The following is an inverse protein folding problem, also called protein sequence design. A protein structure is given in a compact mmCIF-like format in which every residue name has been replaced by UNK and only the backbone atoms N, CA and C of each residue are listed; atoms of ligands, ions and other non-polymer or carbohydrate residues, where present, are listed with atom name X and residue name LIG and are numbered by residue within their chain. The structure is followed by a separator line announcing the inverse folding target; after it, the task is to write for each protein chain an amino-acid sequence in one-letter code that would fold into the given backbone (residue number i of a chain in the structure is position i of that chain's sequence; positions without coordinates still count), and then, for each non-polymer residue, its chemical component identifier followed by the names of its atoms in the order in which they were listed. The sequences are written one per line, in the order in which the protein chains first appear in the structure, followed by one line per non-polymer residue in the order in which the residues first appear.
data_IF_208307774781
#
_entry.id   IF_208307774781
#
_cell.length_a   1.000
_cell.length_b   1.000
_cell.length_c   1.000
_cell.angle_alpha   90.00
_cell.angle_beta   90.00
_cell.angle_gamma   90.00
#
_symmetry.space_group_name_H-M   'P 1'
#
loop_
_entity.id
_entity.type
_entity.pdbx_description
1 polymer ?
#
# COMPACT_ATOMS: atom_id res chain seq x y z
N UNK A 1 -3.91 1.13 -30.20
CA UNK A 1 -3.01 1.00 -29.44
C UNK A 1 -3.52 0.28 -28.11
N UNK A 2 -2.79 -0.77 -27.28
CA UNK A 2 -3.46 -1.38 -26.36
C UNK A 2 -2.82 -0.44 -25.07
N UNK A 3 -3.55 0.60 -24.79
CA UNK A 3 -3.74 1.28 -23.59
C UNK A 3 -3.53 0.52 -22.55
N UNK A 4 -2.00 0.36 -21.77
CA UNK A 4 -1.66 -0.03 -21.21
C UNK A 4 -2.27 0.08 -19.87
N UNK A 5 -2.36 -0.40 -18.96
CA UNK A 5 -3.30 -0.30 -17.27
C UNK A 5 -2.00 0.98 -16.61
N UNK A 6 -1.05 1.09 -17.02
CA UNK A 6 -0.05 2.58 -16.19
C UNK A 6 -0.22 3.89 -17.37
N UNK A 7 -0.39 3.64 -18.79
CA UNK A 7 -0.87 4.81 -19.14
C UNK A 7 -2.09 5.33 -18.99
N UNK A 8 -3.27 4.60 -18.68
CA UNK A 8 -4.50 5.33 -18.04
C UNK A 8 -4.44 5.61 -16.47
N UNK A 9 -3.46 5.55 -15.61
CA UNK A 9 -3.02 5.54 -14.51
C UNK A 9 -2.07 6.73 -14.66
N UNK A 10 -1.32 7.22 -15.91
CA UNK A 10 -0.91 8.00 -15.82
C UNK A 10 -1.59 9.34 -16.08
N UNK A 11 -2.49 9.37 -16.95
CA UNK A 11 -3.94 10.12 -17.87
C UNK A 11 -4.11 10.63 -16.32
N UNK A 12 -5.05 9.39 -15.50
CA UNK A 12 -5.51 10.03 -14.53
C UNK A 12 -5.33 10.92 -13.26
N UNK A 13 -3.69 10.47 -13.09
CA UNK A 13 -3.39 11.34 -12.58
C UNK A 13 -2.90 12.87 -12.91
N UNK A 14 -2.53 13.08 -14.49
CA UNK A 14 -2.74 14.39 -14.64
C UNK A 14 -3.86 15.15 -14.74
N UNK A 15 -4.67 14.44 -15.15
CA UNK A 15 -6.34 14.80 -15.03
C UNK A 15 -6.85 15.40 -13.66
N UNK A 16 -6.59 14.79 -12.62
CA UNK A 16 -6.74 14.78 -11.03
C UNK A 16 -5.69 15.94 -10.81
N UNK A 17 -4.43 16.40 -11.14
CA UNK A 17 -3.76 17.45 -11.00
C UNK A 17 -4.46 18.65 -12.09
N UNK A 18 -4.45 18.42 -12.98
CA UNK A 18 -5.65 19.73 -13.35
C UNK A 18 -6.40 20.26 -13.28
N UNK A 19 -7.41 19.16 -12.77
CA UNK A 19 -8.44 19.89 -11.33
C UNK A 19 -8.34 20.19 -10.35
N UNK A 20 -6.79 20.31 -10.00
CA UNK A 20 -6.17 20.68 -8.37
C UNK A 20 -7.06 19.47 -7.14
N UNK A 21 -7.08 18.53 -7.59
CA UNK A 21 -7.84 17.48 -6.85
C UNK A 21 -6.27 16.93 -5.44
N UNK A 22 -5.30 17.15 -6.36
CA UNK A 22 -4.37 16.23 -6.08
C UNK A 22 -2.92 17.58 -6.36
N UNK A 23 -2.48 17.42 -4.96
CA UNK A 23 -0.86 18.48 -5.41
C UNK A 23 0.21 17.63 -5.74
N UNK A 24 0.61 18.70 -6.91
CA UNK A 24 2.05 17.91 -7.82
C UNK A 24 3.17 17.59 -7.06
N UNK A 25 3.30 18.13 -5.89
CA UNK A 25 4.37 18.33 -5.04
C UNK A 25 4.39 17.54 -3.70
N UNK A 26 3.23 17.10 -3.53
CA UNK A 26 3.07 16.14 -2.40
C UNK A 26 1.58 15.25 -2.34
N UNK A 27 1.96 14.08 -3.64
CA UNK A 27 0.90 13.21 -3.79
C UNK A 27 0.21 11.81 -2.50
N UNK A 28 -0.76 12.59 -2.13
CA UNK A 28 -1.37 11.18 -1.57
C UNK A 28 -1.54 10.10 -1.98
N UNK A 29 -0.76 9.10 -2.25
CA UNK A 29 -0.41 8.02 -3.04
C UNK A 29 -2.06 6.84 -2.70
N UNK A 30 -2.56 6.53 -1.66
CA UNK A 30 -3.34 5.87 -0.73
C UNK A 30 -5.13 6.27 -1.76
N UNK A 31 -4.72 7.68 -1.84
CA UNK A 31 -5.92 8.32 -1.92
C UNK A 31 -5.98 7.97 -3.26
N UNK A 32 -4.78 8.39 -4.22
CA UNK A 32 -4.78 8.52 -5.51
C UNK A 32 -5.28 6.93 -6.35
N UNK A 33 -4.84 6.05 -5.57
CA UNK A 33 -5.12 4.76 -6.11
C UNK A 33 -6.40 4.30 -5.57
N UNK A 34 -7.12 4.42 -4.70
CA UNK A 34 -8.46 4.20 -3.99
C UNK A 34 -9.32 5.05 -5.34
N UNK A 35 -9.16 6.33 -5.74
CA UNK A 35 -9.95 7.09 -6.79
C UNK A 35 -9.56 6.19 -7.78
N UNK A 36 -8.57 6.28 -8.10
CA UNK A 36 -8.42 5.13 -9.34
C UNK A 36 -8.72 3.50 -9.50
N UNK A 37 -8.76 2.66 -8.77
CA UNK A 37 -9.64 1.79 -8.26
C UNK A 37 -10.91 1.64 -8.64
N UNK A 38 -11.44 3.15 -7.33
CA UNK A 38 -13.04 3.39 -7.73
C UNK A 38 -13.24 3.42 -9.10
N UNK A 39 -12.59 4.40 -10.10
CA UNK A 39 -13.44 4.15 -11.43
C UNK A 39 -12.82 3.73 -12.38
N UNK A 40 -11.88 2.47 -12.47
CA UNK A 40 -11.74 1.11 -13.03
C UNK A 40 -13.20 0.53 -12.58
N UNK A 41 -13.77 0.12 -11.57
CA UNK A 41 -15.18 -0.39 -11.07
C UNK A 41 -16.07 -0.18 -11.80
N UNK A 42 -16.59 1.59 -11.97
CA UNK A 42 -17.39 2.45 -12.48
C UNK A 42 -17.54 2.21 -14.21
N UNK A 43 -16.24 2.09 -14.61
CA UNK A 43 -15.68 1.70 -16.10
C UNK A 43 -15.93 0.49 -16.71
N UNK A 44 -15.53 -0.67 -15.53
CA UNK A 44 -16.09 -1.92 -15.97
C UNK A 44 -17.27 -2.46 -15.31
N UNK A 45 -18.57 -1.65 -15.94
CA UNK A 45 -19.41 -2.38 -16.11
C UNK A 45 -19.63 -3.18 -17.11
N UNK A 46 -20.28 -4.31 -16.50
CA UNK A 46 -20.33 -6.23 -16.86
C UNK A 46 -20.06 -6.09 -18.62
N UNK A 47 -19.27 -5.92 -18.74
CA UNK A 47 -18.66 -6.33 -20.12
C UNK A 47 -19.09 -8.11 -20.25
N UNK A 48 -20.13 -8.89 -20.22
CA UNK A 48 -20.47 -10.02 -20.62
C UNK A 48 -20.24 -9.96 -22.33
N UNK A 49 -18.73 -10.36 -22.36
CA UNK A 49 -18.71 -10.66 -23.71
C UNK A 49 -17.79 -12.55 -23.73
N UNK A 50 -17.95 -13.03 -24.12
CA UNK A 50 -16.39 -14.20 -25.09
C UNK A 50 -16.55 -14.85 -23.79
N UNK A 51 -17.70 -15.92 -23.50
CA UNK A 51 -17.47 -17.27 -23.35
C UNK A 51 -16.72 -18.29 -22.42
N UNK A 52 -15.70 -17.07 -22.21
CA UNK A 52 -15.18 -18.08 -20.79
C UNK A 52 -16.07 -17.38 -19.35
N UNK A 53 -16.35 -18.55 -18.60
CA UNK A 53 -17.25 -18.25 -17.36
C UNK A 53 -17.29 -17.31 -16.67
N UNK A 54 -17.31 -15.94 -16.82
CA UNK A 54 -17.83 -14.88 -15.81
C UNK A 54 -17.34 -15.21 -14.38
N UNK A 55 -17.66 -16.50 -13.80
CA UNK A 55 -17.86 -17.17 -12.69
C UNK A 55 -16.56 -17.18 -12.14
N UNK A 56 -15.19 -17.79 -12.79
CA UNK A 56 -13.80 -17.78 -12.11
C UNK A 56 -13.48 -16.36 -12.41
N UNK A 57 -13.41 -15.70 -12.80
CA UNK A 57 -12.82 -14.52 -12.74
C UNK A 57 -13.45 -13.46 -11.69
N UNK A 58 -14.65 -13.55 -11.47
CA UNK A 58 -14.89 -12.99 -10.34
C UNK A 58 -14.67 -13.41 -8.83
N UNK A 59 -14.55 -14.63 -8.89
CA UNK A 59 -13.76 -15.53 -7.77
C UNK A 59 -12.74 -15.70 -7.35
N UNK A 60 -11.77 -15.33 -8.85
CA UNK A 60 -10.28 -15.03 -8.25
C UNK A 60 -9.83 -13.57 -7.86
N UNK A 61 -10.96 -12.67 -8.34
CA UNK A 61 -10.94 -11.19 -7.77
C UNK A 61 -11.47 -11.29 -6.77
N UNK A 62 -12.70 -11.92 -6.55
CA UNK A 62 -13.04 -11.83 -4.64
C UNK A 62 -12.22 -12.59 -3.60
N UNK A 63 -11.38 -13.61 -3.82
CA UNK A 63 -9.96 -13.39 -3.43
C UNK A 63 -9.32 -13.24 -3.27
N UNK A 64 -8.83 -12.10 -3.66
CA UNK A 64 -7.82 -11.07 -4.22
C UNK A 64 -8.62 -10.11 -2.83
N UNK A 65 -9.57 -9.55 -3.29
CA UNK A 65 -10.25 -8.77 -1.90
C UNK A 65 -10.76 -9.10 -0.45
N UNK A 66 -10.87 -10.26 -0.85
CA UNK A 66 -10.61 -11.06 0.85
C UNK A 66 -9.45 -11.54 1.68
N UNK A 67 -8.74 -11.35 1.23
CA UNK A 67 -7.31 -11.64 0.96
C UNK A 67 -6.73 -9.85 1.81
N UNK A 68 -7.14 -9.09 1.05
CA UNK A 68 -6.61 -7.34 1.25
C UNK A 68 -7.17 -7.41 2.22
N UNK A 69 -8.28 -7.56 2.27
CA UNK A 69 -9.24 -7.39 3.24
C UNK A 69 -8.72 -7.46 4.97
N UNK A 70 -8.39 -8.83 4.68
CA UNK A 70 -8.09 -9.88 5.72
C UNK A 70 -6.39 -9.12 5.91
N UNK A 71 -5.66 -9.17 4.94
CA UNK A 71 -3.95 -7.88 5.68
C UNK A 71 -4.42 -6.54 6.60
N UNK A 72 -5.50 -5.94 5.81
CA UNK A 72 -5.70 -4.85 6.12
C UNK A 72 -6.30 -4.45 7.78
N UNK A 73 -7.00 -5.38 7.96
CA UNK A 73 -7.54 -6.32 9.57
C UNK A 73 -5.82 -6.62 10.22
N UNK A 74 -5.28 -7.23 9.58
CA UNK A 74 -4.05 -7.86 10.49
C UNK A 74 -3.15 -6.44 11.06
N UNK A 75 -2.84 -6.01 9.49
CA UNK A 75 -2.13 -4.50 9.87
C UNK A 75 -2.92 -3.72 11.14
N UNK A 76 -3.93 -3.19 10.89
CA UNK A 76 -4.73 -2.40 11.81
C UNK A 76 -4.62 -2.93 12.85
N UNK A 77 -5.07 -4.46 13.72
CA UNK A 77 -4.31 -5.25 14.17
C UNK A 77 -3.04 -4.75 15.20
N UNK A 78 -1.89 -5.37 14.18
CA UNK A 78 -0.50 -4.34 14.31
C UNK A 78 -0.37 -3.15 14.97
N UNK A 79 -0.84 -2.56 14.11
CA UNK A 79 -0.75 -1.07 14.44
C UNK A 79 -1.40 -0.64 15.67
N UNK A 80 -2.36 -1.12 16.31
CA UNK A 80 -3.30 -0.97 17.71
C UNK A 80 -2.29 -1.41 18.64
N UNK A 81 -1.97 -2.40 18.96
CA UNK A 81 -1.13 -3.27 19.62
C UNK A 81 0.26 -2.54 19.86
N UNK A 82 0.94 -1.81 18.80
CA UNK A 82 1.80 -0.37 18.60
C UNK A 82 1.45 0.55 19.28
N UNK A 83 0.31 1.18 18.93
CA UNK A 83 0.38 2.32 19.67
C UNK A 83 -0.33 2.06 21.24
N UNK A 84 -0.74 0.78 21.44
CA UNK A 84 -0.85 0.60 23.03
C UNK A 84 0.25 0.42 23.81
N UNK A 85 1.33 -0.23 23.16
CA UNK A 85 2.75 -0.25 23.94
C UNK A 85 3.16 1.22 23.80
N UNK A 86 3.35 2.48 22.47
CA UNK A 86 3.88 3.75 22.62
C UNK A 86 3.23 4.48 23.60
N UNK A 87 1.79 3.93 24.30
CA UNK A 87 0.66 5.05 25.39
C UNK A 87 1.19 4.39 26.46
N UNK A 88 1.50 3.30 26.70
CA UNK A 88 2.48 3.09 28.16
C UNK A 88 3.51 3.88 28.22
N UNK A 89 4.29 3.87 27.52
CA UNK A 89 5.65 5.00 27.78
C UNK A 89 5.63 6.39 27.74
N UNK A 90 4.02 6.62 27.63
CA UNK A 90 4.20 8.14 28.51
C UNK A 90 4.09 8.35 29.83
N UNK A 91 5.12 9.35 30.19
CA UNK A 91 4.46 9.49 31.60
C UNK A 91 2.97 10.25 31.37
N UNK A 92 2.32 10.40 32.51
CA UNK A 92 1.40 10.56 32.57
C UNK A 92 1.56 12.54 32.71
N UNK A 93 1.20 13.32 31.64
CA UNK A 93 1.26 14.61 31.62
C UNK A 93 0.33 15.60 32.30
N UNK A 94 -0.39 15.00 32.84
CA UNK A 94 -1.54 15.82 33.82
C UNK A 94 -1.42 16.21 35.09
N UNK A 95 0.24 16.44 35.78
CA UNK A 95 0.30 17.24 36.52
C UNK A 95 1.06 18.75 36.10
N UNK A 96 0.67 18.96 34.58
CA UNK A 96 1.45 20.20 33.90
C UNK A 96 0.20 20.93 33.80
N UNK A 97 -1.02 20.79 33.63
CA UNK A 97 -1.95 21.49 33.55
C UNK A 97 -2.62 22.74 34.69
N UNK A 98 -1.84 22.62 35.88
CA UNK A 98 -2.44 23.43 37.11
C UNK A 98 -1.23 24.71 37.29
N UNK A 99 -0.42 25.02 36.27
CA UNK A 99 0.52 26.49 35.82
C UNK A 99 0.28 27.45 34.84
N UNK A 100 -1.02 26.78 34.09
CA UNK A 100 -1.33 28.26 32.71
C UNK A 100 -2.73 28.57 33.20
N UNK A 101 -2.68 29.70 34.41
CA UNK A 101 -3.23 30.72 34.37
C UNK A 101 -2.92 31.49 33.15
N UNK A 102 -3.98 32.25 32.27
CA UNK A 102 -3.27 32.93 31.20
C UNK A 102 -3.61 34.48 31.38
N UNK A 103 -2.61 35.09 32.24
CA UNK A 103 -2.32 36.68 32.90
C UNK A 103 -2.15 37.50 31.41
N UNK A 104 -2.97 37.79 30.69
CA UNK A 104 -1.99 37.92 29.40
C UNK A 104 -1.16 39.55 29.91
N UNK A 105 0.02 39.53 29.81
CA UNK A 105 1.07 40.31 29.18
C UNK A 105 2.28 39.47 28.60
N UNK A 106 2.70 40.34 27.15
CA UNK A 106 4.00 40.32 26.43
C UNK A 106 4.80 38.86 26.84
N UNK A 107 4.98 38.44 25.57
CA UNK A 107 6.04 36.94 25.12
C UNK A 107 7.33 37.71 25.60
N UNK A 108 7.16 37.25 27.01
CA UNK A 108 8.43 37.43 27.72
C UNK A 108 8.41 35.89 28.25
N UNK A 109 9.59 35.16 27.74
CA UNK A 109 10.28 34.06 28.29
C UNK A 109 10.24 33.74 29.64
N UNK A 110 9.60 32.35 29.91
CA UNK A 110 9.34 32.19 31.55
C UNK A 110 11.03 32.26 31.78
N UNK A 111 11.27 32.50 32.79
CA UNK A 111 12.28 33.08 33.85
C UNK A 111 12.63 31.44 34.44
N UNK A 112 13.90 30.88 34.25
CA UNK A 112 14.53 30.05 34.52
C UNK A 112 14.24 28.39 33.29
N UNK A 113 14.37 28.93 32.02
CA UNK A 113 14.35 28.14 30.66
C UNK A 113 14.91 26.59 31.22
N UNK A 114 15.92 26.22 31.90
CA UNK A 114 16.48 25.46 32.23
C UNK A 114 15.97 24.17 33.26
N UNK A 115 14.27 24.76 33.72
CA UNK A 115 13.74 23.71 33.90
C UNK A 115 12.58 23.32 33.22
N UNK A 116 12.19 24.06 32.03
CA UNK A 116 11.49 23.62 31.11
C UNK A 116 12.24 22.91 29.91
N UNK A 117 13.24 23.18 29.45
CA UNK A 117 14.60 22.28 28.77
C UNK A 117 14.79 20.73 29.12
N UNK A 118 13.96 20.22 28.90
CA UNK A 118 14.37 18.79 28.89
C UNK A 118 15.13 18.24 27.38
N UNK A 119 16.42 17.38 27.63
CA UNK A 119 17.24 16.65 26.57
C UNK A 119 15.52 15.74 26.37
N UNK A 120 15.41 15.41 24.71
CA UNK A 120 15.21 14.57 24.17
C UNK A 120 15.96 13.19 24.26
N UNK A 121 15.34 11.77 25.30
CA UNK A 121 16.35 10.81 25.27
C UNK A 121 16.41 10.06 23.69
N UNK A 122 15.70 10.59 22.78
CA UNK A 122 15.48 10.29 21.03
C UNK A 122 15.39 11.28 20.12
N UNK A 123 16.05 11.25 18.82
CA UNK A 123 16.31 11.68 17.75
C UNK A 123 14.71 12.14 17.18
N UNK A 124 14.66 13.50 17.16
CA UNK A 124 13.08 13.35 16.35
C UNK A 124 12.74 12.54 15.12
N UNK A 125 11.46 11.71 15.38
CA UNK A 125 11.70 10.55 13.75
C UNK A 125 11.78 11.51 12.68
N UNK A 126 12.21 10.54 11.70
CA UNK A 126 12.92 11.48 10.77
C UNK A 126 11.68 11.80 9.63
N UNK A 127 11.33 12.71 9.22
CA UNK A 127 10.26 13.33 8.20
C UNK A 127 10.05 12.32 7.38
N UNK A 128 8.52 12.03 6.57
CA UNK A 128 8.28 11.52 5.54
C UNK A 128 8.72 12.28 4.49
N UNK A 129 9.62 11.55 3.81
CA UNK A 129 10.13 11.72 2.52
C UNK A 129 8.39 12.51 1.29
N UNK A 130 8.11 13.34 1.01
CA UNK A 130 7.04 13.63 0.22
C UNK A 130 7.52 12.82 -1.24
N UNK A 131 5.97 12.62 -1.93
CA UNK A 131 6.12 11.74 -3.07
C UNK A 131 5.67 12.52 -4.09
N UNK A 132 6.48 13.12 -5.31
CA UNK A 132 6.14 14.02 -6.10
C UNK A 132 5.66 13.20 -7.13
N UNK A 133 4.28 13.88 -7.91
CA UNK A 133 3.93 12.93 -9.24
C UNK A 133 4.59 13.23 -10.49
N UNK A 134 5.83 13.17 -10.39
CA UNK A 134 6.65 13.44 -11.45
C UNK A 134 7.52 11.86 -11.42
N UNK A 135 8.06 11.95 -9.51
CA UNK A 135 8.76 10.58 -9.17
C UNK A 135 7.43 9.83 -9.51
N UNK A 136 6.19 9.51 -9.32
CA UNK A 136 5.00 8.84 -9.41
C UNK A 136 5.04 8.01 -10.78
N UNK A 137 4.79 9.01 -11.83
CA UNK A 137 4.58 8.91 -13.09
C UNK A 137 6.35 8.34 -13.55
N UNK A 138 7.24 8.60 -13.24
CA UNK A 138 8.30 7.94 -13.44
C UNK A 138 7.89 6.61 -12.98
N UNK A 139 7.94 6.57 -11.66
CA UNK A 139 7.75 4.57 -11.18
C UNK A 139 6.98 3.93 -12.00
N UNK A 140 5.83 4.15 -12.51
CA UNK A 140 4.54 3.82 -13.07
C UNK A 140 5.33 3.38 -14.51
N UNK A 141 6.08 3.78 -15.45
CA UNK A 141 6.90 3.75 -16.52
C UNK A 141 7.57 2.87 -16.40
N UNK A 142 8.24 3.07 -15.19
CA UNK A 142 9.56 1.86 -14.99
C UNK A 142 9.04 0.08 -14.78
N UNK A 143 7.46 -0.01 -14.21
CA UNK A 143 6.84 -0.89 -14.17
C UNK A 143 6.06 -1.43 -15.00
N UNK A 144 5.66 -0.31 -15.78
CA UNK A 144 5.24 -0.94 -17.04
C UNK A 144 6.65 -1.85 -17.85
N UNK A 145 7.40 -1.09 -18.22
CA UNK A 145 8.28 -1.72 -19.16
C UNK A 145 9.18 -2.29 -18.79
N UNK A 146 9.25 -3.02 -17.40
CA UNK A 146 9.58 -4.23 -16.84
C UNK A 146 8.27 -5.09 -16.99
N UNK A 147 7.40 -4.75 -16.71
CA UNK A 147 5.91 -5.79 -16.89
C UNK A 147 6.16 -6.26 -18.52
N UNK A 148 6.46 -5.26 -19.66
CA UNK A 148 6.50 -5.76 -20.96
C UNK A 148 7.83 -6.22 -21.65
N UNK A 149 9.15 -6.38 -20.42
CA UNK A 149 9.92 -7.18 -20.93
C UNK A 149 10.06 -8.58 -19.83
N UNK A 150 8.95 -8.62 -18.72
CA UNK A 150 9.01 -9.99 -18.38
C UNK A 150 8.33 -10.95 -18.88
N UNK A 151 9.01 -12.01 -20.05
CA UNK A 151 8.45 -13.16 -20.31
C UNK A 151 8.29 -14.41 -19.09
N UNK A 152 6.70 -14.92 -19.63
CA UNK A 152 6.02 -15.27 -18.53
C UNK A 152 7.15 -16.55 -17.96
N UNK A 153 7.46 -16.30 -16.78
CA UNK A 153 8.30 -17.36 -16.52
C UNK A 153 7.75 -18.94 -16.46
N UNK A 154 7.87 -19.48 -17.45
CA UNK A 154 7.70 -20.78 -17.57
C UNK A 154 7.49 -21.41 -16.26
N UNK A 155 7.19 -22.28 -15.40
CA UNK A 155 7.13 -23.14 -14.17
C UNK A 155 7.51 -24.44 -15.06
N UNK A 156 8.75 -24.48 -15.16
CA UNK A 156 9.27 -25.88 -15.32
C UNK A 156 8.28 -26.85 -14.38
N UNK A 157 7.09 -27.49 -14.04
CA UNK A 157 6.44 -28.91 -14.18
C UNK A 157 7.76 -29.52 -13.46
N UNK A 158 8.01 -29.37 -12.08
CA UNK A 158 8.78 -30.76 -12.11
C UNK A 158 8.01 -32.44 -12.56
N UNK A 159 8.87 -32.61 -13.38
CA UNK A 159 8.30 -34.09 -13.32
C UNK A 159 7.78 -34.96 -11.86
N UNK A 160 6.56 -35.23 -11.67
CA UNK A 160 5.79 -36.03 -10.81
C UNK A 160 6.94 -36.92 -10.75
N UNK A 161 7.63 -37.55 -9.45
CA UNK A 161 8.17 -38.98 -9.56
C UNK A 161 7.19 -39.93 -9.84
N UNK A 162 7.44 -41.00 -11.09
CA UNK A 162 6.82 -41.89 -11.98
C UNK A 162 6.61 -42.87 -10.47
N UNK A 163 5.21 -43.07 -10.43
CA UNK A 163 4.68 -44.25 -10.00
C UNK A 163 5.36 -45.09 -9.53
N UNK A 164 5.93 -46.23 -8.30
CA UNK A 164 6.21 -46.94 -8.38
C UNK A 164 5.71 -48.38 -8.74
N UNK A 165 4.28 -48.28 -8.95
CA UNK A 165 3.65 -49.42 -9.71
C UNK A 165 4.05 -48.77 -11.17
N UNK A 166 3.98 -47.80 -11.96
CA UNK A 166 4.31 -47.77 -13.38
C UNK A 166 5.71 -49.08 -13.71
N UNK A 167 6.98 -48.00 -12.26
CA UNK A 167 8.22 -48.41 -13.08
C UNK A 167 7.76 -50.47 -12.68
N UNK A 168 7.32 -50.46 -11.68
CA UNK A 168 6.94 -52.36 -11.88
C UNK A 168 6.33 -52.95 -12.82
N UNK A 169 5.74 -52.37 -13.29
CA UNK A 169 4.71 -52.59 -14.48
C UNK A 169 5.55 -52.65 -15.73
N UNK A 170 6.73 -51.57 -15.86
CA UNK A 170 7.45 -51.60 -16.85
C UNK A 170 8.62 -53.06 -17.14
N UNK A 171 8.77 -52.91 -15.65
CA UNK A 171 10.04 -53.89 -15.90
C UNK A 171 9.45 -55.34 -15.72
N UNK A 172 8.14 -55.83 -15.66
CA UNK A 172 7.22 -57.01 -15.99
C UNK A 172 7.13 -57.30 -17.46
N UNK A 173 7.12 -55.76 -18.23
CA UNK A 173 7.11 -55.79 -19.41
C UNK A 173 7.79 -56.26 -20.74
N UNK A 174 9.22 -55.93 -20.29
CA UNK A 174 10.41 -56.35 -21.02
C UNK A 174 11.12 -57.78 -20.20
N UNK A 175 10.34 -58.31 -19.36
CA UNK A 175 10.63 -59.93 -19.35
C UNK A 175 10.24 -60.38 -20.00
#
# INVERSE_FOLDING_TARGET
MANSLAQRAIAFLIDLSERGEINPWDVNVIDVVDRFLKSLKEQQAPVIDNGRSPYEKNLSESGQAFLYASMLVLLKADTLIRTEVDEEEVPDFDDMEEAFEPQGYAKRLPRNLENYIHRRAVASPPEKRQVTLQELIAQLETMAAAMANSTPRIRNRVARPHSKCKAISTIAQLA
#
